data_IF_165962258826
#
_entry.id   IF_165962258826
#
_cell.length_a   1.000
_cell.length_b   1.000
_cell.length_c   1.000
_cell.angle_alpha   90.00
_cell.angle_beta   90.00
_cell.angle_gamma   90.00
#
_symmetry.space_group_name_H-M   'P 1'
#
loop_
_entity.id
_entity.type
_entity.pdbx_description
1 polymer ?
#
# COMPACT_ATOMS: atom_id res chain seq x y z
N UNK A 1 -19.13 -14.59 -7.59
CA UNK A 1 -19.13 -13.26 -8.91
C UNK A 1 -18.13 -12.31 -7.44
N UNK A 2 -17.12 -11.41 -7.53
CA UNK A 2 -17.07 -10.64 -6.98
C UNK A 2 -17.71 -9.54 -6.62
N UNK A 3 -17.84 -9.12 -5.65
CA UNK A 3 -18.37 -7.89 -5.20
C UNK A 3 -17.98 -7.15 -4.73
N UNK A 4 -17.92 -5.64 -5.18
CA UNK A 4 -17.23 -4.70 -4.53
C UNK A 4 -18.10 -3.17 -3.68
N UNK A 5 -17.72 -2.92 -3.26
CA UNK A 5 -18.70 -1.75 -2.32
C UNK A 5 -17.60 -0.35 -2.35
N UNK A 6 -18.48 0.48 -2.45
CA UNK A 6 -16.75 1.89 -2.10
C UNK A 6 -18.11 2.96 -1.13
N UNK A 7 -18.19 3.01 0.16
CA UNK A 7 -19.12 3.88 0.83
C UNK A 7 -18.18 5.14 1.20
N UNK A 8 -18.60 6.66 0.64
CA UNK A 8 -17.79 7.66 0.91
C UNK A 8 -18.09 8.16 2.29
N UNK A 9 -17.30 8.19 3.15
CA UNK A 9 -17.37 8.60 4.51
C UNK A 9 -17.58 10.22 4.43
N UNK A 10 -16.12 10.72 3.94
CA UNK A 10 -16.30 12.28 3.57
C UNK A 10 -15.57 12.76 2.70
N UNK A 11 -15.19 13.65 2.25
CA UNK A 11 -14.16 14.46 0.85
C UNK A 11 -12.86 14.18 1.36
N UNK A 12 -12.60 13.41 2.40
CA UNK A 12 -11.24 13.18 2.48
C UNK A 12 -10.71 11.48 2.42
N UNK A 13 -12.16 10.65 3.13
CA UNK A 13 -12.16 9.27 3.13
C UNK A 13 -13.02 8.87 3.09
N UNK A 14 -13.07 7.21 1.93
CA UNK A 14 -13.73 6.55 1.67
C UNK A 14 -13.68 5.45 2.08
N UNK A 15 -14.15 4.36 2.76
CA UNK A 15 -14.33 2.64 2.51
C UNK A 15 -14.63 1.80 1.32
N UNK A 16 -13.41 0.81 1.31
CA UNK A 16 -13.72 0.38 -0.01
C UNK A 16 -13.61 -1.22 0.79
N UNK A 17 -14.48 -2.38 0.09
CA UNK A 17 -14.88 -3.48 0.35
C UNK A 17 -14.53 -4.56 -1.02
N UNK A 18 -14.16 -6.15 -0.76
CA UNK A 18 -14.04 -6.29 -1.89
C UNK A 18 -14.69 -7.77 -1.50
N UNK A 19 -14.75 -8.62 -1.92
CA UNK A 19 -15.06 -9.87 -1.81
C UNK A 19 -15.48 -10.99 -2.82
N UNK A 20 -14.68 -12.08 -2.93
CA UNK A 20 -15.09 -13.44 -4.01
C UNK A 20 -14.11 -12.68 -4.93
N UNK A 21 -13.14 -12.38 -5.17
CA UNK A 21 -12.43 -12.00 -5.95
C UNK A 21 -11.55 -13.23 -6.32
N UNK A 22 -12.14 -13.10 -7.44
CA UNK A 22 -11.16 -14.86 -9.19
C UNK A 22 -10.18 -14.60 -8.86
N UNK A 23 -9.15 -14.51 -7.88
CA UNK A 23 -7.94 -14.01 -8.12
C UNK A 23 -7.13 -12.83 -8.57
N UNK A 24 -7.05 -12.67 -7.41
CA UNK A 24 -6.57 -10.99 -6.81
C UNK A 24 -5.11 -11.26 -8.16
N UNK A 25 -4.94 -9.41 -8.43
CA UNK A 25 -3.77 -9.18 -9.55
C UNK A 25 -2.98 -8.33 -8.60
N UNK A 26 -3.41 -7.65 -7.55
CA UNK A 26 -2.93 -7.11 -6.25
C UNK A 26 -2.48 -7.50 -5.74
N UNK A 27 -1.27 -8.32 -4.81
CA UNK A 27 -0.43 -9.10 -3.92
C UNK A 27 -0.39 -10.40 -3.69
N UNK A 28 0.36 -11.36 -3.44
CA UNK A 28 0.85 -12.72 -3.55
C UNK A 28 1.88 -13.36 -2.56
N UNK A 29 1.03 -13.62 -1.34
CA UNK A 29 2.16 -13.98 -0.62
C UNK A 29 2.31 -15.74 -1.13
N UNK A 30 3.98 -15.27 -0.97
CA UNK A 30 4.64 -16.45 -1.08
C UNK A 30 5.90 -17.39 -0.02
N UNK A 31 4.95 -17.94 0.53
CA UNK A 31 6.23 -18.99 1.58
C UNK A 31 6.97 -19.62 0.81
N UNK A 32 8.70 -19.59 0.63
CA UNK A 32 9.30 -19.93 0.03
C UNK A 32 9.34 -21.61 0.86
N UNK A 33 9.32 -21.60 2.10
CA UNK A 33 9.20 -23.07 2.57
C UNK A 33 8.82 -22.80 4.53
N UNK A 34 8.79 -24.21 4.57
CA UNK A 34 8.71 -23.97 5.91
C UNK A 34 9.52 -23.29 7.55
N UNK A 35 10.91 -23.35 6.53
CA UNK A 35 12.20 -22.84 7.50
C UNK A 35 12.90 -21.26 6.97
N UNK A 36 12.51 -20.87 5.85
CA UNK A 36 12.60 -19.79 5.14
C UNK A 36 11.64 -18.18 5.53
N UNK A 37 12.14 -17.25 5.90
CA UNK A 37 11.14 -16.68 6.09
C UNK A 37 10.18 -16.16 4.96
N UNK A 38 9.12 -15.46 5.30
CA UNK A 38 7.60 -15.03 3.93
C UNK A 38 8.47 -13.85 3.28
N UNK A 39 8.09 -14.31 2.24
CA UNK A 39 8.07 -13.65 0.85
C UNK A 39 6.95 -12.51 0.65
N UNK A 40 6.47 -11.41 0.25
CA UNK A 40 5.50 -10.84 -0.22
C UNK A 40 5.44 -10.16 -1.33
N UNK A 41 4.81 -10.93 -2.56
CA UNK A 41 5.32 -9.81 -3.62
C UNK A 41 3.92 -9.26 -4.27
N UNK A 42 3.84 -7.90 -3.94
CA UNK A 42 3.48 -6.87 -4.86
C UNK A 42 2.98 -7.12 -5.95
N UNK A 43 2.14 -7.94 -6.52
CA UNK A 43 2.02 -8.16 -8.34
C UNK A 43 1.26 -6.99 -8.47
N UNK A 44 1.13 -7.23 -10.23
CA UNK A 44 -0.37 -6.87 -10.10
C UNK A 44 -0.22 -6.61 -12.04
N UNK A 45 -1.11 -7.54 -12.58
CA UNK A 45 -1.46 -8.27 -13.76
C UNK A 45 0.00 -9.59 -14.05
N UNK A 46 -0.38 -10.06 -13.22
CA UNK A 46 1.01 -11.23 -12.89
C UNK A 46 2.56 -11.02 -13.18
N UNK A 47 2.53 -9.53 -12.95
CA UNK A 47 3.75 -9.18 -12.84
C UNK A 47 4.25 -8.38 -11.62
N UNK A 48 5.42 -9.12 -10.70
CA UNK A 48 5.91 -8.59 -9.22
C UNK A 48 6.35 -7.49 -9.95
N UNK A 49 6.06 -6.07 -8.68
CA UNK A 49 6.58 -4.86 -8.93
C UNK A 49 7.73 -4.56 -7.50
N UNK A 50 6.99 -5.14 -6.80
CA UNK A 50 7.48 -4.80 -5.45
C UNK A 50 7.70 -6.30 -4.61
N UNK A 51 8.78 -6.57 -4.29
CA UNK A 51 8.88 -7.91 -3.56
C UNK A 51 9.33 -7.18 -2.01
N UNK A 52 8.91 -8.19 -0.91
CA UNK A 52 9.76 -7.59 0.50
C UNK A 52 10.05 -9.44 1.15
N UNK A 53 11.03 -9.12 1.18
CA UNK A 53 11.60 -10.33 2.32
C UNK A 53 12.65 -10.08 3.20
N UNK A 54 12.46 -10.77 4.65
CA UNK A 54 13.27 -10.64 5.86
C UNK A 54 14.73 -11.30 5.53
N UNK A 55 15.55 -10.81 5.72
CA UNK A 55 16.71 -11.29 6.10
C UNK A 55 16.81 -12.66 6.80
N UNK A 56 17.50 -13.65 7.08
CA UNK A 56 17.93 -14.75 7.72
C UNK A 56 18.20 -14.32 9.30
N UNK A 57 18.71 -13.07 9.53
CA UNK A 57 18.65 -12.22 10.95
C UNK A 57 17.73 -11.71 11.70
N UNK A 58 17.55 -11.75 13.17
CA UNK A 58 16.17 -11.03 13.36
C UNK A 58 16.55 -9.82 13.54
N UNK A 59 17.80 -9.40 14.08
CA UNK A 59 18.04 -7.72 13.87
C UNK A 59 18.21 -6.85 13.04
N UNK A 60 17.74 -7.20 11.42
CA UNK A 60 18.05 -6.96 10.00
C UNK A 60 16.70 -6.40 9.78
N UNK A 61 16.55 -5.39 8.90
CA UNK A 61 15.33 -4.65 8.01
C UNK A 61 15.15 -5.10 7.29
N UNK A 62 13.80 -5.28 6.78
CA UNK A 62 13.20 -6.17 5.17
C UNK A 62 13.87 -5.46 4.17
N UNK A 63 14.20 -6.63 3.00
CA UNK A 63 14.84 -5.96 1.80
C UNK A 63 13.29 -5.83 1.06
N UNK A 64 13.49 -4.56 0.09
CA UNK A 64 12.66 -4.27 -0.84
C UNK A 64 13.14 -4.62 -2.31
N UNK A 65 13.14 -5.50 -3.12
CA UNK A 65 13.27 -5.47 -4.33
C UNK A 65 11.93 -4.50 -5.35
N UNK A 66 12.27 -3.82 -6.26
CA UNK A 66 11.27 -2.92 -6.96
C UNK A 66 12.05 -3.24 -8.46
N UNK A 67 11.12 -4.18 -9.06
CA UNK A 67 11.46 -4.37 -10.43
C UNK A 67 11.41 -3.27 -11.44
N UNK A 68 11.66 -3.33 -12.50
CA UNK A 68 11.70 -2.38 -13.07
C UNK A 68 11.00 -2.83 -14.70
N UNK A 69 9.86 -1.77 -14.91
CA UNK A 69 8.71 -2.35 -15.69
C UNK A 69 9.41 -2.44 -17.13
N UNK A 70 10.60 -3.32 -17.46
CA UNK A 70 11.06 -3.56 -18.63
C UNK A 70 10.50 -4.73 -19.48
N UNK A 71 9.68 -4.59 -20.05
CA UNK A 71 9.34 -5.54 -20.66
C UNK A 71 8.32 -7.30 -20.29
N UNK A 72 7.55 -6.18 -20.09
CA UNK A 72 5.70 -7.24 -19.51
C UNK A 72 4.80 -5.93 -20.74
N UNK A 73 4.72 -5.60 -22.30
CA UNK A 73 3.86 -4.78 -22.96
C UNK A 73 2.40 -5.94 -22.18
N UNK A 74 1.73 -5.10 -21.47
CA UNK A 74 0.25 -5.02 -21.70
C UNK A 74 -0.81 -6.33 -20.88
N UNK A 75 -0.14 -6.31 -19.45
CA UNK A 75 -1.20 -6.89 -18.44
C UNK A 75 -2.17 -6.15 -18.02
N UNK A 76 -3.37 -6.11 -19.40
CA UNK A 76 -4.53 -5.67 -19.69
C UNK A 76 -5.38 -5.53 -17.50
N UNK A 77 -5.44 -4.61 -17.07
CA UNK A 77 -6.24 -4.57 -16.16
C UNK A 77 -7.31 -5.69 -15.90
N UNK A 78 -7.19 -6.36 -14.68
CA UNK A 78 -8.34 -7.28 -14.71
C UNK A 78 -9.44 -6.78 -14.69
N UNK A 79 -10.66 -7.42 -15.25
CA UNK A 79 -11.84 -7.18 -16.14
C UNK A 79 -12.32 -6.14 -15.66
N UNK A 80 -12.75 -4.79 -16.46
CA UNK A 80 -13.50 -3.76 -15.83
C UNK A 80 -14.39 -4.10 -14.59
N UNK A 81 -13.41 -2.95 -13.56
CA UNK A 81 -14.52 -2.76 -12.43
C UNK A 81 -16.00 -2.26 -12.95
N UNK A 82 -17.32 -2.94 -11.67
CA UNK A 82 -18.51 -2.80 -12.76
C UNK A 82 -18.41 -1.27 -12.51
N UNK A 83 -19.16 -0.89 -13.68
CA UNK A 83 -18.63 0.51 -14.04
C UNK A 83 -19.28 1.66 -12.56
N UNK A 84 -20.39 1.21 -11.59
CA UNK A 84 -21.07 2.02 -10.70
C UNK A 84 -20.04 2.26 -9.58
N UNK A 85 -18.88 0.89 -9.25
CA UNK A 85 -18.02 1.48 -7.99
C UNK A 85 -16.86 2.29 -9.15
N UNK A 86 -16.55 2.17 -10.21
CA UNK A 86 -14.90 2.59 -10.93
C UNK A 86 -15.88 4.22 -10.73
N UNK A 87 -17.37 4.70 -11.05
CA UNK A 87 -17.98 5.60 -11.38
C UNK A 87 -17.57 6.63 -9.90
N UNK A 88 -18.50 5.42 -8.57
CA UNK A 88 -18.80 6.59 -7.35
C UNK A 88 -16.79 7.10 -6.79
N UNK A 89 -16.13 6.16 -7.46
CA UNK A 89 -14.51 6.66 -6.55
C UNK A 89 -13.86 7.66 -7.70
N UNK A 90 -14.16 7.61 -9.48
CA UNK A 90 -13.79 8.83 -9.83
C UNK A 90 -14.56 10.01 -9.07
N UNK A 91 -15.96 9.93 -9.03
CA UNK A 91 -16.50 11.36 -8.68
C UNK A 91 -15.41 11.48 -6.94
N UNK A 92 -15.80 10.89 -6.01
CA UNK A 92 -14.77 11.16 -5.06
C UNK A 92 -13.56 11.59 -4.94
N UNK A 93 -12.89 11.36 -5.66
CA UNK A 93 -11.37 11.12 -6.34
C UNK A 93 -10.80 12.50 -7.30
N UNK A 94 -12.42 12.96 -7.65
CA UNK A 94 -12.24 14.42 -8.50
C UNK A 94 -11.94 15.28 -7.33
N UNK A 95 -10.35 16.01 -8.60
CA UNK A 95 -9.45 17.22 -8.38
C UNK A 95 -8.35 16.34 -8.10
N UNK A 96 -8.07 14.89 -8.10
CA UNK A 96 -6.88 14.68 -7.22
C UNK A 96 -6.18 14.49 -8.44
N UNK A 97 -4.90 13.29 -7.74
CA UNK A 97 -3.80 13.49 -8.45
C UNK A 97 -4.13 12.09 -9.29
N UNK A 98 -4.78 11.01 -8.72
CA UNK A 98 -5.16 10.02 -8.40
C UNK A 98 -6.68 9.15 -9.19
N UNK A 99 -7.42 10.43 -10.19
CA UNK A 99 -8.87 10.19 -10.79
C UNK A 99 -8.99 8.93 -11.75
N UNK A 100 -8.18 8.85 -12.51
CA UNK A 100 -8.11 7.54 -13.34
C UNK A 100 -7.63 6.17 -12.70
N UNK A 101 -7.97 6.21 -11.23
CA UNK A 101 -6.99 5.11 -10.61
C UNK A 101 -8.22 3.45 -10.20
N UNK A 102 -9.30 3.78 -10.92
CA UNK A 102 -10.36 3.22 -10.78
C UNK A 102 -9.50 1.29 -10.77
N UNK A 103 -9.52 1.30 -12.13
CA UNK A 103 -9.15 -0.18 -12.53
C UNK A 103 -8.17 -0.86 -11.10
N UNK A 104 -7.55 -0.32 -10.54
CA UNK A 104 -6.72 -0.83 -9.28
C UNK A 104 -7.35 -1.19 -8.45
N UNK A 105 -8.17 -0.81 -8.11
CA UNK A 105 -9.07 -1.23 -6.87
C UNK A 105 -10.14 -2.32 -7.44
N UNK A 106 -10.26 -2.91 -8.04
CA UNK A 106 -10.49 -4.02 -8.71
C UNK A 106 -9.47 -5.23 -9.07
N UNK A 107 -8.39 -4.90 -8.60
CA UNK A 107 -7.70 -5.63 -8.95
C UNK A 107 -6.88 -5.94 -7.16
N UNK A 108 -7.61 -4.94 -6.03
CA UNK A 108 -7.22 -5.56 -4.69
C UNK A 108 -7.86 -6.64 -4.70
N UNK A 109 -6.47 -7.71 -3.72
CA UNK A 109 -7.52 -8.78 -2.55
C UNK A 109 -8.64 -8.91 -1.82
N UNK A 110 -9.59 -9.50 -1.88
CA UNK A 110 -10.46 -9.95 -0.66
C UNK A 110 -9.87 -9.84 0.33
N UNK A 111 -10.82 -8.35 1.16
CA UNK A 111 -10.56 -7.07 2.19
C UNK A 111 -11.28 -5.91 2.52
N UNK A 112 -10.52 -5.48 3.47
CA UNK A 112 -11.57 -4.07 3.53
C UNK A 112 -10.58 -3.03 3.53
N UNK A 113 -11.08 -1.87 2.89
CA UNK A 113 -9.65 -1.17 2.95
C UNK A 113 -10.38 0.52 2.71
N UNK A 114 -9.03 1.71 3.78
CA UNK A 114 -9.77 2.61 3.82
C UNK A 114 -9.22 3.28 2.49
N UNK A 115 -9.45 4.65 2.11
CA UNK A 115 -9.24 5.17 0.76
C UNK A 115 -8.84 6.70 1.77
N UNK A 116 -7.92 7.23 1.41
CA UNK A 116 -7.49 8.75 2.09
C UNK A 116 -7.50 9.37 0.92
N UNK A 117 -7.94 10.54 0.66
CA UNK A 117 -6.80 12.07 -0.01
C UNK A 117 -6.17 12.62 0.99
N UNK A 118 -4.85 12.48 0.72
CA UNK A 118 -3.92 13.82 1.76
C UNK A 118 -3.28 14.61 0.82
N UNK A 119 -2.52 15.63 1.22
CA UNK A 119 -1.63 16.50 0.68
C UNK A 119 -0.29 16.83 1.79
N UNK A 120 -0.08 15.56 2.34
CA UNK A 120 0.85 15.22 2.83
C UNK A 120 2.09 15.35 1.88
N UNK A 121 2.90 15.60 2.08
CA UNK A 121 4.00 16.20 1.32
C UNK A 121 5.05 15.45 1.56
N UNK A 122 5.96 13.90 0.60
CA UNK A 122 6.56 12.90 0.86
C UNK A 122 7.79 13.97 1.06
N UNK A 123 8.23 13.26 3.21
CA UNK A 123 9.74 13.84 2.84
C UNK A 123 10.36 12.87 2.72
N UNK A 124 11.94 13.18 2.82
CA UNK A 124 12.82 12.41 3.48
C UNK A 124 12.79 11.82 4.38
N UNK A 125 12.21 9.92 4.87
CA UNK A 125 12.45 9.99 6.18
C UNK A 125 14.30 10.00 6.62
N UNK A 126 14.25 10.43 8.40
CA UNK A 126 15.37 10.25 8.93
C UNK A 126 16.07 8.80 8.43
N UNK A 127 15.02 7.78 8.45
CA UNK A 127 15.87 6.15 7.95
C UNK A 127 14.73 5.81 7.56
N UNK A 128 14.83 4.99 6.40
CA UNK A 128 14.32 3.49 5.67
C UNK A 128 15.67 3.42 4.80
N UNK A 129 15.54 1.88 4.57
CA UNK A 129 16.47 1.18 3.86
C UNK A 129 16.10 -0.28 3.82
N UNK A 130 15.58 -0.29 2.61
CA UNK A 130 14.48 -1.57 2.40
C UNK A 130 15.77 -2.10 1.41
N UNK A 131 16.90 -2.38 1.94
CA UNK A 131 18.10 -3.00 0.52
C UNK A 131 19.34 -2.43 1.12
N UNK A 132 19.57 -3.73 2.46
CA UNK A 132 21.42 -3.55 2.80
C UNK A 132 20.73 -2.82 4.22
N UNK A 133 20.54 -3.11 5.02
CA UNK A 133 20.85 -3.07 6.52
C UNK A 133 22.02 -3.33 6.73
N UNK A 134 22.69 -2.44 6.64
CA UNK A 134 24.33 -2.80 7.27
C UNK A 134 25.48 -2.00 5.84
N UNK A 135 24.88 -2.17 4.74
CA UNK A 135 25.56 -1.26 3.45
C UNK A 135 26.07 -2.43 2.54
N UNK A 136 25.72 -1.91 1.32
CA UNK A 136 25.49 -0.57 0.32
C UNK A 136 24.06 -0.64 -0.51
N UNK A 137 23.27 0.14 0.19
CA UNK A 137 22.14 1.10 -0.73
C UNK A 137 21.73 0.62 -2.60
N UNK A 138 20.16 0.92 -2.54
CA UNK A 138 19.35 1.89 -1.99
C UNK A 138 18.20 1.00 -2.11
N UNK A 139 17.02 1.32 -1.02
CA UNK A 139 15.80 1.78 -1.47
C UNK A 139 15.69 3.27 -0.25
N UNK A 140 15.29 4.18 -0.66
CA UNK A 140 14.85 5.37 0.31
C UNK A 140 13.45 5.58 -0.14
N UNK A 141 12.61 5.59 0.50
CA UNK A 141 10.94 6.40 0.40
C UNK A 141 10.93 7.48 1.26
N UNK A 142 9.83 7.59 0.79
CA UNK A 142 9.56 9.10 1.32
C UNK A 142 8.73 8.79 2.63
N UNK A 143 8.59 9.59 3.85
CA UNK A 143 7.47 9.86 4.47
C UNK A 143 6.66 10.41 4.86
N UNK A 144 5.27 9.87 4.23
CA UNK A 144 3.81 10.56 4.58
C UNK A 144 4.08 10.98 5.50
N UNK A 145 3.89 10.53 6.98
CA UNK A 145 3.85 10.38 8.02
C UNK A 145 4.46 9.71 9.30
N UNK A 146 4.39 10.29 10.57
CA UNK A 146 5.54 9.72 11.56
C UNK A 146 4.81 10.03 12.69
N UNK A 147 3.80 9.28 13.36
CA UNK A 147 2.94 9.84 14.65
C UNK A 147 2.61 8.67 15.25
N UNK A 148 3.85 8.28 15.74
CA UNK A 148 4.11 6.98 16.70
C UNK A 148 2.62 6.68 17.58
N UNK A 149 2.25 5.46 17.46
CA UNK A 149 2.19 4.59 17.11
C UNK A 149 2.37 4.30 15.63
N UNK A 150 1.78 5.26 15.04
CA UNK A 150 1.95 5.04 13.65
C UNK A 150 2.97 5.60 12.34
N UNK A 151 3.13 4.51 11.21
CA UNK A 151 4.22 4.99 10.56
C UNK A 151 3.80 4.92 8.57
N UNK A 152 3.84 5.94 8.10
CA UNK A 152 3.51 5.89 7.01
C UNK A 152 4.80 6.14 5.74
N UNK A 153 4.65 5.03 4.94
CA UNK A 153 5.75 5.66 3.73
C UNK A 153 5.13 5.45 2.36
N UNK A 154 6.31 6.20 1.45
CA UNK A 154 5.81 5.61 0.16
C UNK A 154 6.71 5.60 -0.65
N UNK A 155 6.69 4.15 -2.04
CA UNK A 155 7.56 4.11 -2.61
C UNK A 155 7.52 3.78 -4.36
N UNK A 156 7.99 4.70 -5.15
CA UNK A 156 7.56 4.82 -6.44
C UNK A 156 7.66 3.81 -7.48
N UNK A 157 7.26 3.62 -8.89
CA UNK A 157 7.57 2.24 -9.41
C UNK A 157 9.31 1.80 -9.71
N UNK A 158 9.70 2.98 -9.68
CA UNK A 158 11.30 2.82 -10.12
C UNK A 158 12.12 2.71 -8.91
N UNK A 159 13.39 2.30 -9.26
CA UNK A 159 13.98 2.32 -8.10
C UNK A 159 14.80 3.60 -7.62
N UNK A 160 14.72 4.16 -6.62
CA UNK A 160 14.88 5.62 -6.10
C UNK A 160 14.00 6.63 -6.62
N UNK A 161 13.19 6.24 -7.10
CA UNK A 161 12.07 7.60 -7.91
C UNK A 161 11.04 7.74 -6.46
N UNK A 162 10.39 8.57 -6.64
CA UNK A 162 9.40 9.10 -5.93
C UNK A 162 8.31 8.69 -6.30
N UNK A 163 7.16 8.65 -5.43
CA UNK A 163 5.98 8.05 -6.09
C UNK A 163 5.73 9.14 -7.09
N UNK A 164 4.84 8.96 -8.13
CA UNK A 164 4.27 10.34 -8.93
C UNK A 164 2.72 10.53 -8.08
N UNK A 165 1.84 9.49 -8.02
CA UNK A 165 0.66 10.09 -6.80
C UNK A 165 -0.77 10.20 -8.18
N UNK A 166 -0.07 9.79 -9.40
CA UNK A 166 -0.81 9.91 -10.51
C UNK A 166 -1.70 8.60 -10.86
N UNK A 167 -1.59 7.37 -9.57
CA UNK A 167 -3.04 6.23 -9.49
C UNK A 167 -2.59 6.25 -7.53
N UNK A 168 -3.32 5.50 -7.70
CA UNK A 168 -3.68 5.40 -6.21
C UNK A 168 -2.36 4.37 -5.47
N UNK A 169 -1.79 4.99 -4.21
CA UNK A 169 -0.95 3.77 -3.82
C UNK A 169 -1.43 2.68 -2.77
N UNK A 170 -0.85 1.86 -3.14
CA UNK A 170 -1.44 0.42 -2.21
C UNK A 170 -0.29 0.49 -1.33
N UNK A 171 -0.92 0.38 0.14
CA UNK A 171 -0.41 0.18 1.39
C UNK A 171 -0.46 -1.67 1.45
N UNK A 172 0.86 -1.95 2.23
CA UNK A 172 1.43 -3.11 2.91
C UNK A 172 1.22 -2.78 4.32
N UNK A 173 0.14 -3.18 5.17
CA UNK A 173 0.49 -2.50 6.17
C UNK A 173 1.16 -4.04 7.10
N UNK A 174 2.67 -3.58 7.97
CA UNK A 174 3.37 -3.85 8.50
C UNK A 174 3.25 -3.98 9.96
N UNK A 175 2.59 -4.96 10.55
CA UNK A 175 2.35 -4.96 11.53
C UNK A 175 3.63 -4.87 13.17
N UNK A 176 3.36 -4.53 14.09
CA UNK A 176 4.81 -4.48 14.54
C UNK A 176 6.01 -4.59 14.19
N UNK A 177 6.61 -2.72 13.38
CA UNK A 177 7.68 -2.30 12.15
C UNK A 177 8.86 -3.10 12.55
N UNK A 178 9.49 -3.47 11.79
CA UNK A 178 11.30 -4.06 12.07
C UNK A 178 11.68 -2.21 12.37
N UNK A 179 12.44 -2.23 13.31
CA UNK A 179 13.17 -1.44 14.02
C UNK A 179 12.15 -0.54 15.15
N UNK A 180 10.82 -0.67 15.41
CA UNK A 180 10.22 0.09 16.43
C UNK A 180 9.22 -0.78 16.83
N UNK A 181 9.16 -2.09 17.73
CA UNK A 181 8.10 -3.12 17.95
C UNK A 181 7.01 -2.37 18.60
N UNK A 182 6.88 -1.13 18.93
CA UNK A 182 5.96 -0.06 19.18
C UNK A 182 5.00 0.32 18.12
N UNK A 183 5.46 0.29 17.29
CA UNK A 183 5.11 1.18 15.58
C UNK A 183 4.51 0.26 14.79
N UNK A 184 3.56 0.62 14.24
CA UNK A 184 2.38 -0.16 13.08
C UNK A 184 2.85 0.46 11.90
N UNK A 185 3.75 0.08 10.61
CA UNK A 185 3.89 0.53 9.39
C UNK A 185 3.26 0.80 8.70
N UNK A 186 2.43 1.16 7.35
CA UNK A 186 2.07 0.82 6.15
C UNK A 186 2.96 1.81 5.14
N UNK A 187 3.67 0.43 4.22
CA UNK A 187 4.33 0.80 2.95
C UNK A 187 3.31 1.04 1.59
N UNK A 188 3.20 2.04 1.57
CA UNK A 188 2.69 2.52 0.09
C UNK A 188 3.34 2.33 -1.38
N UNK A 189 2.95 1.59 -2.04
CA UNK A 189 3.37 1.16 -3.11
C UNK A 189 2.76 1.68 -4.64
N UNK A 190 3.18 2.76 -5.40
CA UNK A 190 2.91 2.50 -6.85
C UNK A 190 3.41 1.45 -7.58
N UNK A 191 2.14 0.80 -8.16
CA UNK A 191 2.17 -0.16 -8.83
C UNK A 191 1.58 -0.67 -10.32
N UNK A 192 1.46 1.04 -10.88
CA UNK A 192 1.31 1.11 -12.46
C UNK A 192 2.17 1.93 -12.78
N UNK A 193 3.33 2.31 -13.44
CA UNK A 193 3.58 3.03 -14.32
C UNK A 193 2.51 4.15 -14.79
N UNK A 194 2.36 5.85 -13.87
CA UNK A 194 1.90 6.72 -14.89
C UNK A 194 1.91 7.19 -16.07
N UNK A 195 1.32 7.36 -17.09
CA UNK A 195 1.87 8.31 -18.18
C UNK A 195 1.84 9.83 -17.37
N UNK A 196 3.08 10.00 -18.06
CA UNK A 196 3.84 11.39 -17.67
C UNK A 196 2.82 12.16 -17.07
N UNK A 197 2.91 12.49 -16.23
CA UNK A 197 2.05 13.39 -15.85
C UNK A 197 2.12 15.10 -16.62
N UNK A 198 1.44 15.52 -16.76
CA UNK A 198 1.74 17.15 -17.38
C UNK A 198 2.54 17.68 -16.21
N UNK A 199 3.78 18.45 -16.69
CA UNK A 199 4.35 19.39 -15.17
C UNK A 199 3.52 20.31 -14.31
N UNK A 200 2.74 20.21 -14.22
CA UNK A 200 1.88 21.75 -13.58
C UNK A 200 0.72 21.06 -13.11
N UNK A 201 0.21 19.55 -12.68
CA UNK A 201 -1.11 18.89 -12.02
C UNK A 201 -0.04 18.77 -10.58
N UNK A 202 -0.77 19.77 -9.73
CA UNK A 202 -0.81 19.99 -8.01
C UNK A 202 -1.83 19.21 -7.56
N UNK A 203 -1.82 18.08 -7.00
CA UNK A 203 -3.30 17.83 -6.47
C UNK A 203 -2.51 16.93 -4.93
N UNK A 204 -4.15 16.55 -4.28
CA UNK A 204 -4.10 15.47 -3.61
C UNK A 204 -3.45 13.86 -4.14
N UNK A 205 -2.88 13.10 -3.21
CA UNK A 205 -2.85 11.67 -3.83
C UNK A 205 -3.72 10.87 -3.00
N UNK A 206 -4.10 10.20 -3.81
CA UNK A 206 -4.80 8.82 -2.82
C UNK A 206 -4.22 7.63 -2.25
N UNK A 207 -4.36 7.06 -1.19
CA UNK A 207 -3.67 5.93 -0.80
C UNK A 207 -4.81 5.16 -0.12
N UNK A 208 -4.29 3.81 -0.39
CA UNK A 208 -4.99 2.44 -0.14
C UNK A 208 -4.34 1.79 1.01
N UNK A 209 -5.30 2.23 2.28
CA UNK A 209 -4.98 1.66 3.70
C UNK A 209 -5.46 0.34 3.60
N UNK A 210 -5.06 -1.11 4.08
CA UNK A 210 -5.20 -2.10 4.18
C UNK A 210 -6.11 -2.26 5.65
N UNK A 211 -7.10 -2.35 5.93
CA UNK A 211 -7.79 -2.84 7.23
C UNK A 211 -7.78 -4.27 7.47
N UNK A 212 -8.48 -4.95 6.16
CA UNK A 212 -8.30 -6.44 6.37
C UNK A 212 -7.46 -7.35 5.29
N UNK A 213 -7.50 -8.50 5.54
CA UNK A 213 -6.85 -9.60 4.29
C UNK A 213 -5.59 -9.38 3.94
N UNK A 214 -5.04 -10.05 2.57
CA UNK A 214 -3.53 -10.47 2.26
C UNK A 214 -2.99 -9.40 2.58
N UNK A 215 -3.28 -7.94 2.79
CA UNK A 215 -2.49 -6.69 2.51
C UNK A 215 -1.86 -6.64 3.98
N UNK A 216 -2.52 -6.82 5.23
CA UNK A 216 -1.88 -7.21 6.35
C UNK A 216 -0.98 -7.86 6.96
N UNK A 217 -0.08 -7.96 7.08
CA UNK A 217 1.00 -8.88 7.74
C UNK A 217 2.15 -8.55 8.63
N UNK A 218 2.02 -9.98 9.76
CA UNK A 218 3.17 -9.42 10.56
C UNK A 218 4.23 -9.50 10.03
N UNK A 219 5.16 -8.85 10.67
CA UNK A 219 6.59 -7.82 10.34
C UNK A 219 7.41 -9.23 10.18
N UNK A 220 7.39 -10.13 10.97
CA UNK A 220 8.33 -11.08 11.39
C UNK A 220 7.70 -12.75 11.26
N UNK A 221 6.56 -12.80 11.04
CA UNK A 221 5.87 -14.06 11.47
C UNK A 221 6.40 -14.97 13.08
N UNK A 222 7.27 -13.93 14.04
CA UNK A 222 7.68 -14.03 14.98
C UNK A 222 6.67 -14.15 16.20
N UNK A 223 5.90 -13.79 15.56
CA UNK A 223 4.38 -13.76 17.08
C UNK A 223 3.89 -15.44 17.02
N UNK A 224 3.56 -15.12 18.41
CA UNK A 224 2.61 -16.52 18.33
C UNK A 224 1.07 -16.49 17.70
N UNK A 225 0.42 -17.48 17.28
CA UNK A 225 -1.20 -17.19 16.53
C UNK A 225 -2.22 -16.34 17.14
N UNK A 226 -1.76 -16.38 18.51
CA UNK A 226 -2.55 -15.31 19.66
C UNK A 226 -2.24 -14.47 19.52
N UNK A 227 -0.94 -13.51 19.68
CA UNK A 227 -0.35 -12.23 19.28
C UNK A 227 -0.20 -11.93 18.58
N UNK A 228 -0.14 -12.70 16.96
CA UNK A 228 -0.63 -11.86 15.82
C UNK A 228 -2.06 -11.41 15.17
N UNK A 229 -3.11 -12.64 15.97
CA UNK A 229 -4.35 -12.40 15.72
C UNK A 229 -4.73 -10.93 16.94
N UNK A 230 -4.22 -11.07 17.64
CA UNK A 230 -4.27 -9.68 18.60
C UNK A 230 -3.76 -8.16 17.82
N UNK A 231 -2.97 -8.49 17.47
CA UNK A 231 -2.17 -7.52 16.48
C UNK A 231 -3.50 -7.06 15.46
N UNK A 232 -3.45 -7.90 14.83
CA UNK A 232 -4.25 -7.52 13.49
C UNK A 232 -5.76 -7.29 13.51
N UNK A 233 -6.17 -7.45 14.94
CA UNK A 233 -7.41 -7.18 15.67
C UNK A 233 -7.40 -5.43 15.95
N UNK A 234 -5.92 -5.33 16.72
CA UNK A 234 -6.01 -3.58 17.42
C UNK A 234 -5.58 -3.20 15.97
N UNK A 235 -5.24 -3.71 14.76
CA UNK A 235 -5.03 -2.99 13.46
C UNK A 235 -6.69 -2.58 12.80
N UNK A 236 -7.17 -3.30 12.65
CA UNK A 236 -8.54 -3.54 12.26
C UNK A 236 -9.75 -2.69 12.97
N UNK A 237 -9.76 -2.60 14.30
CA UNK A 237 -10.54 -1.95 14.92
C UNK A 237 -9.87 -0.68 14.96
N UNK A 238 -8.37 -0.12 15.53
CA UNK A 238 -7.78 1.09 15.84
C UNK A 238 -7.29 1.66 15.03
N UNK A 239 -6.67 1.31 14.39
CA UNK A 239 -5.06 2.16 13.95
C UNK A 239 -5.18 2.12 12.73
N UNK A 240 -5.33 1.06 11.81
CA UNK A 240 -5.86 1.26 10.12
C UNK A 240 -6.77 2.44 10.25
N UNK A 241 -7.95 2.77 11.00
CA UNK A 241 -9.02 4.00 10.85
C UNK A 241 -7.87 5.39 11.08
N UNK A 242 -7.05 4.94 12.07
CA UNK A 242 -6.83 5.96 12.94
C UNK A 242 -5.30 6.52 11.91
N UNK A 243 -4.82 6.12 11.09
CA UNK A 243 -3.85 6.40 9.92
C UNK A 243 -4.79 6.79 8.91
N UNK A 244 -6.09 6.27 8.39
CA UNK A 244 -6.48 7.35 7.31
C UNK A 244 -6.97 8.60 7.82
N UNK A 245 -7.88 8.41 9.15
CA UNK A 245 -7.81 9.73 9.35
C UNK A 245 -6.86 10.95 9.77
N UNK A 246 -5.54 10.09 10.19
CA UNK A 246 -4.06 11.15 10.12
C UNK A 246 -3.63 11.44 8.89
N UNK A 247 -3.84 10.94 7.69
CA UNK A 247 -3.50 11.22 6.11
C UNK A 247 -4.49 12.21 5.86
N UNK A 248 -6.12 11.69 5.86
CA UNK A 248 -6.78 12.30 5.41
C UNK A 248 -6.93 14.01 5.97
N UNK A 249 -7.32 14.29 7.31
CA UNK A 249 -6.77 15.30 8.18
C UNK A 249 -5.56 16.62 7.59
N UNK A 250 -4.89 16.26 6.71
CA UNK A 250 -4.14 16.79 6.06
C UNK A 250 -5.05 17.36 4.98
N UNK A 251 -5.94 16.87 4.08
CA UNK A 251 -6.94 17.29 3.40
C UNK A 251 -7.49 18.34 3.47
N UNK A 252 -8.11 20.05 3.48
CA UNK A 252 -8.36 20.81 3.40
C UNK A 252 -10.14 20.79 3.56
N UNK A 253 -10.76 20.38 4.48
CA UNK A 253 -12.43 20.73 4.39
C UNK A 253 -12.68 22.21 3.83
N UNK A 254 -13.33 22.01 2.80
CA UNK A 254 -14.10 23.32 2.07
C UNK A 254 -14.79 23.89 2.87
#
# INVERSE_FOLDING_TARGET
>A
MATFDLEVIDAAIARFVVRDAASPSIARVTQQSATAPPVHDVVYAATTRHRLSQPWAPDDGMILETFDPTIAEGGAPPASILADVEWKYMEWAEGSLAESGGGLLGALPDGSYWLARTKLEATAPKTILLGNAWSPAPSNARQLADRRPLYAAAFGVRRGAPPSGASPLVGLAVLDYVGDASVDATLFFEIVEAKALTPDRSGDVVVVIPQTGALVVDALEAFSASDAQEARLRWERERSRALAQLLGDSYPTR
#
